data_IF_422314633622
#
_entry.id   IF_422314633622
#
_cell.length_a   1.000
_cell.length_b   1.000
_cell.length_c   1.000
_cell.angle_alpha   90.00
_cell.angle_beta   90.00
_cell.angle_gamma   90.00
#
_symmetry.space_group_name_H-M   'P 1'
#
loop_
_entity.id
_entity.type
_entity.pdbx_description
1 polymer ?
#
# COMPACT_ATOMS: atom_id res chain seq x y z
N UNK A 1 -20.97 25.00 33.79
CA UNK A 1 -19.81 26.43 33.34
C UNK A 1 -18.81 26.11 34.20
N UNK A 2 -18.64 24.95 35.47
CA UNK A 2 -17.42 25.26 35.95
C UNK A 2 -16.50 23.99 35.31
N UNK A 3 -16.81 22.98 34.78
CA UNK A 3 -16.09 22.43 33.52
C UNK A 3 -14.98 22.76 32.56
N UNK A 4 -16.23 24.33 32.02
CA UNK A 4 -15.40 25.20 31.10
C UNK A 4 -14.08 25.92 31.67
N UNK A 5 -14.51 26.49 32.94
CA UNK A 5 -13.58 27.13 33.32
C UNK A 5 -12.66 26.25 33.96
N UNK A 6 -12.58 25.09 34.36
CA UNK A 6 -11.62 24.14 34.85
C UNK A 6 -10.32 23.51 33.56
N UNK A 7 -11.31 23.63 32.19
CA UNK A 7 -10.52 23.53 31.42
C UNK A 7 -9.80 24.86 30.94
N UNK A 8 -10.10 26.32 30.48
CA UNK A 8 -9.58 27.46 30.48
C UNK A 8 -8.15 27.44 31.66
N UNK A 9 -8.30 27.21 32.92
CA UNK A 9 -7.40 26.99 33.45
C UNK A 9 -6.23 26.29 33.22
N UNK A 10 -6.21 24.89 33.15
CA UNK A 10 -5.93 23.97 33.13
C UNK A 10 -5.21 23.76 31.97
N UNK A 11 -5.68 24.86 30.42
CA UNK A 11 -5.34 25.07 29.81
C UNK A 11 -3.88 26.04 29.86
N UNK A 12 -4.20 26.98 30.40
CA UNK A 12 -3.25 28.20 31.18
C UNK A 12 -2.07 27.94 31.87
N UNK A 13 -2.36 26.77 32.80
CA UNK A 13 -1.21 26.32 33.58
C UNK A 13 -0.60 25.20 32.72
N UNK A 14 -0.58 24.25 31.56
CA UNK A 14 -0.54 23.92 30.92
C UNK A 14 0.90 24.37 29.95
N UNK A 15 -0.08 25.43 29.16
CA UNK A 15 1.31 26.75 29.06
C UNK A 15 1.88 27.06 30.10
N UNK A 16 1.82 27.83 30.81
CA UNK A 16 2.56 28.38 32.00
C UNK A 16 4.00 26.90 32.64
N UNK A 17 3.14 25.66 33.05
CA UNK A 17 4.35 24.64 32.97
C UNK A 17 5.52 24.75 31.69
N UNK A 18 5.49 24.52 30.47
CA UNK A 18 5.83 24.74 29.18
C UNK A 18 6.86 25.88 29.51
N UNK A 19 6.85 27.04 29.79
CA UNK A 19 7.59 27.90 30.14
C UNK A 19 8.78 27.95 31.32
N UNK A 20 8.23 27.58 32.53
CA UNK A 20 9.32 26.76 33.27
C UNK A 20 10.51 26.47 33.58
N UNK A 21 10.39 25.19 33.35
CA UNK A 21 11.32 24.42 32.44
C UNK A 21 11.42 23.60 31.26
N UNK A 22 12.02 24.56 30.53
CA UNK A 22 11.91 24.14 28.87
C UNK A 22 12.29 23.59 28.83
N UNK A 23 13.88 22.91 29.22
CA UNK A 23 14.11 21.32 28.47
C UNK A 23 13.84 20.35 29.01
N UNK A 24 13.15 20.49 30.68
CA UNK A 24 12.51 18.83 31.10
C UNK A 24 11.58 18.69 30.23
N UNK A 25 10.31 19.94 30.05
CA UNK A 25 8.95 19.63 29.11
C UNK A 25 9.44 19.44 27.76
N UNK A 26 10.59 20.27 26.81
CA UNK A 26 10.99 19.49 25.51
C UNK A 26 11.43 18.12 25.85
N UNK A 27 11.89 17.56 26.46
CA UNK A 27 12.71 16.05 26.25
C UNK A 27 11.04 15.43 26.25
N UNK A 28 10.89 15.14 27.55
CA UNK A 28 9.23 14.62 27.78
C UNK A 28 8.58 15.21 26.55
N UNK A 29 8.36 16.40 26.31
CA UNK A 29 7.05 16.04 25.12
C UNK A 29 7.90 15.34 23.45
N UNK A 30 8.87 15.45 23.62
CA UNK A 30 9.72 14.66 22.07
C UNK A 30 9.44 13.31 22.79
N UNK A 31 9.45 12.79 23.66
CA UNK A 31 9.11 11.13 23.95
C UNK A 31 7.81 11.02 23.40
N UNK A 32 6.97 11.40 24.21
CA UNK A 32 5.72 11.42 23.19
C UNK A 32 5.41 11.84 21.53
N UNK A 33 5.92 12.77 21.18
CA UNK A 33 6.14 12.95 19.95
C UNK A 33 6.72 12.36 19.02
N UNK A 34 8.00 11.70 19.46
CA UNK A 34 8.58 10.38 18.60
C UNK A 34 7.85 9.41 18.60
N UNK A 35 7.22 8.74 19.77
CA UNK A 35 6.46 7.67 20.10
C UNK A 35 5.03 7.53 19.21
N UNK A 36 4.40 8.76 19.35
CA UNK A 36 3.39 8.91 18.04
C UNK A 36 3.64 8.71 16.54
N UNK A 37 4.62 9.68 16.57
CA UNK A 37 4.71 10.30 15.27
C UNK A 37 5.67 8.80 14.56
N UNK A 38 5.93 7.57 15.25
CA UNK A 38 6.56 6.78 15.07
C UNK A 38 5.36 5.22 13.99
N UNK A 39 4.40 5.48 15.02
CA UNK A 39 2.91 5.08 15.42
C UNK A 39 2.91 5.00 13.94
N UNK A 40 2.47 6.15 14.03
CA UNK A 40 1.09 6.85 12.59
C UNK A 40 2.03 6.84 11.28
N UNK A 41 3.22 6.83 11.48
CA UNK A 41 4.50 6.89 10.31
C UNK A 41 4.13 5.48 9.77
N UNK A 42 4.53 4.57 10.71
CA UNK A 42 4.64 3.38 10.02
C UNK A 42 3.23 3.01 9.75
N UNK A 43 2.13 2.56 10.75
CA UNK A 43 1.19 2.43 10.34
C UNK A 43 0.39 3.29 8.74
N UNK A 44 0.88 4.47 8.54
CA UNK A 44 0.58 5.39 7.12
C UNK A 44 1.25 4.88 6.09
N UNK A 45 2.35 4.68 6.44
CA UNK A 45 3.04 3.86 5.23
C UNK A 45 2.64 2.39 5.02
N UNK A 46 2.54 1.68 5.67
CA UNK A 46 1.76 0.40 5.64
C UNK A 46 0.37 0.43 5.12
N UNK A 47 -0.01 0.86 5.20
CA UNK A 47 -1.47 1.43 5.13
C UNK A 47 -1.49 1.60 3.18
N UNK A 48 -0.66 2.83 2.97
CA UNK A 48 -0.53 3.34 1.44
C UNK A 48 0.31 2.32 0.95
N UNK A 49 1.06 1.33 1.06
CA UNK A 49 1.55 0.42 0.56
C UNK A 49 0.67 -0.82 0.33
N UNK A 50 0.27 -1.19 1.34
CA UNK A 50 -1.02 -2.03 1.05
C UNK A 50 -2.24 -1.79 0.09
N UNK A 51 -2.72 -0.24 -0.06
CA UNK A 51 -3.47 0.30 -1.00
C UNK A 51 -3.22 0.38 -1.98
N UNK A 52 -1.86 0.60 -2.52
CA UNK A 52 -1.51 0.82 -4.12
C UNK A 52 -1.09 -0.66 -4.58
N UNK A 53 -1.14 -1.86 -3.57
CA UNK A 53 -0.99 -3.54 -3.72
C UNK A 53 -2.59 -3.61 -3.93
N UNK A 54 -3.05 -3.49 -3.27
CA UNK A 54 -4.66 -4.08 -3.89
C UNK A 54 -5.25 -3.55 -4.99
N UNK A 55 -4.75 -1.55 -5.31
CA UNK A 55 -5.11 -1.28 -6.56
C UNK A 55 -4.26 -1.90 -7.56
N UNK A 56 -3.19 -2.16 -7.59
CA UNK A 56 -2.47 -2.82 -8.79
C UNK A 56 -2.60 -4.66 -8.62
N UNK A 57 -3.36 -5.44 -7.43
CA UNK A 57 -4.21 -6.76 -8.05
C UNK A 57 -5.03 -6.13 -9.09
N UNK A 58 -5.87 -5.52 -7.81
CA UNK A 58 -7.23 -5.19 -9.16
C UNK A 58 -6.94 -5.29 -10.58
N UNK A 59 -6.25 -4.16 -11.13
CA UNK A 59 -5.87 -4.41 -12.41
C UNK A 59 -5.38 -5.47 -13.29
N UNK A 60 -4.72 -6.70 -12.35
CA UNK A 60 -4.65 -8.18 -12.66
C UNK A 60 -6.13 -9.02 -12.92
N UNK A 61 -7.18 -8.10 -12.40
CA UNK A 61 -8.13 -8.92 -12.58
C UNK A 61 -8.85 -9.91 -11.35
N UNK A 62 -9.72 -9.46 -10.82
CA UNK A 62 -10.09 -10.15 -9.31
C UNK A 62 -9.75 -11.62 -9.01
N UNK A 63 -10.44 -12.14 -10.34
CA UNK A 63 -10.94 -13.21 -10.49
C UNK A 63 -10.13 -14.26 -11.52
N UNK A 64 -8.48 -13.91 -11.51
CA UNK A 64 -8.04 -14.34 -12.40
C UNK A 64 -6.80 -15.43 -12.03
N UNK A 65 -7.03 -16.66 -12.77
CA UNK A 65 -5.80 -17.59 -13.15
C UNK A 65 -4.87 -17.45 -14.14
N UNK A 66 -3.49 -17.39 -13.51
CA UNK A 66 -2.74 -17.13 -14.96
C UNK A 66 -1.68 -18.50 -14.63
N UNK A 67 -1.99 -19.79 -15.60
CA UNK A 67 -1.05 -20.49 -15.89
C UNK A 67 0.12 -20.51 -16.49
N UNK A 68 1.30 -20.61 -15.98
CA UNK A 68 2.54 -20.14 -16.04
C UNK A 68 3.75 -21.41 -15.88
N UNK A 69 5.08 -21.10 -16.14
CA UNK A 69 5.81 -22.76 -15.47
C UNK A 69 6.41 -22.38 -14.23
N UNK A 70 6.50 -21.00 -13.45
CA UNK A 70 7.18 -20.70 -12.34
C UNK A 70 5.88 -20.31 -11.46
N UNK A 71 5.74 -21.08 -10.36
CA UNK A 71 4.49 -20.09 -9.35
C UNK A 71 5.03 -19.04 -8.46
N UNK A 72 3.92 -18.31 -8.24
CA UNK A 72 4.37 -16.83 -7.48
C UNK A 72 4.43 -17.40 -5.68
N UNK A 73 4.14 -18.17 -5.43
CA UNK A 73 4.44 -18.31 -3.95
C UNK A 73 6.02 -18.53 -3.36
N UNK A 74 7.22 -18.63 -4.62
CA UNK A 74 8.08 -18.91 -3.97
C UNK A 74 8.93 -17.90 -3.01
N UNK A 75 8.60 -18.94 -1.90
CA UNK A 75 9.66 -18.01 -0.46
C UNK A 75 11.17 -17.79 -0.53
N UNK A 76 12.04 -17.10 0.40
CA UNK A 76 13.27 -17.12 0.21
C UNK A 76 14.30 -18.47 -0.17
N UNK A 77 14.12 -19.91 0.35
CA UNK A 77 14.18 -21.24 0.44
C UNK A 77 13.53 -22.10 -1.07
N UNK A 78 12.90 -20.91 -2.03
CA UNK A 78 12.51 -21.66 -3.04
C UNK A 78 13.53 -22.86 -4.05
N UNK A 79 12.91 -23.81 -3.70
CA UNK A 79 13.26 -25.08 -4.61
C UNK A 79 13.32 -24.31 -6.38
N UNK A 80 13.46 -23.44 -6.94
CA UNK A 80 13.87 -23.52 -8.55
C UNK A 80 13.90 -24.79 -9.65
N UNK A 81 15.20 -25.52 -8.89
CA UNK A 81 15.73 -26.33 -9.69
C UNK A 81 14.59 -27.62 -9.89
N UNK A 82 12.88 -27.84 -9.15
CA UNK A 82 12.50 -28.63 -9.31
C UNK A 82 11.39 -28.14 -10.34
N UNK A 83 11.62 -26.76 -11.01
CA UNK A 83 10.46 -26.06 -12.10
C UNK A 83 11.15 -25.72 -12.99
N UNK A 84 12.25 -25.88 -13.08
CA UNK A 84 13.08 -25.18 -14.49
C UNK A 84 12.91 -25.95 -15.54
N UNK A 85 12.72 -27.63 -15.13
CA UNK A 85 12.49 -28.60 -16.62
C UNK A 85 11.14 -28.49 -16.78
N UNK A 86 9.99 -27.69 -16.16
CA UNK A 86 8.80 -27.58 -16.48
C UNK A 86 8.72 -27.26 -17.99
N UNK A 87 7.75 -27.65 -18.90
CA UNK A 87 7.36 -26.90 -20.30
C UNK A 87 7.11 -25.36 -20.09
N UNK A 88 7.23 -24.30 -20.90
CA UNK A 88 6.61 -23.54 -20.72
C UNK A 88 4.96 -23.72 -20.90
N UNK A 89 3.64 -22.71 -21.15
CA UNK A 89 2.52 -22.77 -21.93
C UNK A 89 2.31 -23.13 -23.39
N UNK A 90 1.88 -23.27 -23.68
CA UNK A 90 2.07 -23.67 -25.22
C UNK A 90 0.77 -23.05 -26.35
N UNK A 91 0.93 -22.28 -27.52
CA UNK A 91 -0.86 -22.18 -27.88
C UNK A 91 -1.60 -23.50 -27.72
N UNK A 92 -1.12 -24.66 -28.23
CA UNK A 92 -1.88 -25.52 -27.97
C UNK A 92 -2.71 -26.13 -26.83
N UNK A 93 -2.10 -25.49 -25.38
CA UNK A 93 -2.54 -25.63 -23.99
C UNK A 93 -3.33 -24.79 -24.36
N UNK A 94 -3.22 -23.02 -24.62
CA UNK A 94 -4.31 -22.27 -24.66
C UNK A 94 -5.60 -22.43 -25.78
N UNK A 95 -5.56 -23.22 -26.98
CA UNK A 95 -6.51 -23.68 -27.93
C UNK A 95 -7.49 -24.92 -27.49
N UNK A 96 -6.55 -25.77 -26.68
CA UNK A 96 -7.62 -26.29 -25.77
C UNK A 96 -8.48 -26.52 -24.36
N UNK A 97 -7.19 -24.96 -23.93
CA UNK A 97 -8.66 -24.93 -22.76
C UNK A 97 -9.93 -23.80 -22.85
N UNK A 98 -9.25 -23.27 -24.32
CA UNK A 98 -10.30 -22.31 -24.69
C UNK A 98 -11.63 -23.17 -25.25
N UNK A 99 -11.31 -24.03 -25.58
CA UNK A 99 -12.53 -25.18 -26.11
C UNK A 99 -13.13 -26.15 -25.25
N UNK A 100 -12.50 -26.59 -24.09
CA UNK A 100 -12.75 -27.11 -23.15
C UNK A 100 -13.41 -26.84 -21.84
N UNK A 101 -12.91 -25.53 -21.35
CA UNK A 101 -13.18 -24.92 -20.43
C UNK A 101 -14.52 -24.23 -20.30
N UNK A 102 -15.41 -24.28 -18.98
CA UNK A 102 -17.19 -23.84 -19.01
C UNK A 102 -17.30 -22.62 -18.45
N UNK A 103 -15.96 -22.54 -17.50
CA UNK A 103 -16.44 -21.89 -16.26
C UNK A 103 -15.78 -20.18 -16.32
N UNK A 104 -15.88 -20.15 -17.71
CA UNK A 104 -14.28 -19.05 -17.91
C UNK A 104 -15.72 -17.73 -18.65
N UNK A 105 -15.07 -16.86 -18.23
CA UNK A 105 -15.58 -15.54 -18.96
C UNK A 105 -14.75 -14.89 -20.34
N UNK A 106 -13.65 -15.29 -20.04
CA UNK A 106 -12.03 -14.62 -20.88
C UNK A 106 -11.29 -15.83 -20.80
N UNK A 107 -9.75 -16.17 -21.81
CA UNK A 107 -9.02 -16.65 -22.24
C UNK A 107 -8.06 -16.24 -23.00
N UNK A 108 -7.18 -15.58 -22.65
CA UNK A 108 -6.16 -14.84 -23.30
C UNK A 108 -4.55 -15.91 -23.07
N UNK A 109 -3.68 -15.44 -24.06
CA UNK A 109 -2.65 -15.97 -24.50
C UNK A 109 -1.60 -14.95 -24.49
N UNK A 110 -0.97 -14.42 -23.44
CA UNK A 110 0.12 -13.25 -23.24
C UNK A 110 1.70 -13.69 -23.76
N UNK A 111 2.32 -12.77 -24.25
CA UNK A 111 3.57 -12.77 -24.23
C UNK A 111 4.17 -11.38 -24.41
N UNK A 112 5.09 -11.23 -22.90
CA UNK A 112 5.68 -9.72 -22.65
C UNK A 112 7.62 -9.94 -23.38
N UNK A 113 7.47 -9.21 -24.07
CA UNK A 113 9.22 -9.04 -24.37
C UNK A 113 9.71 -7.45 -23.77
N UNK A 114 10.49 -7.68 -22.39
CA UNK A 114 11.02 -6.27 -21.61
C UNK A 114 12.05 -5.88 -22.57
N UNK A 115 12.20 -5.17 -21.64
CA UNK A 115 13.67 -3.64 -22.70
C UNK A 115 14.25 -3.76 -23.98
N UNK A 116 12.92 -3.25 -24.31
CA UNK A 116 12.84 -3.45 -26.13
C UNK A 116 13.00 -1.57 -26.31
N UNK A 117 13.34 -1.45 -27.69
CA UNK A 117 13.79 -0.42 -28.36
C UNK A 117 12.51 0.11 -29.82
N UNK A 118 12.20 0.96 -29.42
CA UNK A 118 10.69 1.35 -30.29
C UNK A 118 11.30 2.88 -30.79
N UNK A 119 10.96 2.93 -32.33
CA UNK A 119 11.45 4.17 -32.99
C UNK A 119 9.93 4.61 -33.68
N UNK A 120 9.90 6.08 -33.99
CA UNK A 120 9.09 6.86 -34.61
C UNK A 120 9.87 7.83 -34.87
N UNK A 121 10.68 8.01 -35.89
CA UNK A 121 10.95 8.77 -37.18
C UNK A 121 12.26 8.81 -36.63
N UNK A 122 12.63 9.66 -35.91
CA UNK A 122 14.15 9.88 -35.24
C UNK A 122 14.29 10.03 -34.01
N UNK A 123 12.99 9.75 -32.98
CA UNK A 123 12.68 9.48 -31.79
C UNK A 123 12.63 7.87 -31.50
N UNK A 124 13.19 8.01 -29.87
CA UNK A 124 13.43 6.18 -29.55
C UNK A 124 12.98 6.20 -28.50
N UNK A 125 12.40 5.58 -28.13
CA UNK A 125 12.12 4.84 -26.53
C UNK A 125 13.10 3.40 -25.97
N UNK A 126 13.63 3.62 -24.99
CA UNK A 126 14.63 2.27 -24.60
C UNK A 126 13.73 1.81 -23.49
N UNK A 127 14.05 0.58 -23.01
CA UNK A 127 13.54 -0.07 -21.96
C UNK A 127 11.77 -0.35 -22.59
N UNK A 128 11.36 -0.44 -23.34
CA UNK A 128 9.69 -0.26 -23.59
C UNK A 128 9.74 -2.30 -23.38
N UNK A 129 8.19 -2.31 -22.80
CA UNK A 129 7.67 -4.07 -23.07
C UNK A 129 6.48 -3.83 -24.43
N UNK A 130 7.00 -5.02 -25.28
CA UNK A 130 6.24 -5.51 -26.40
C UNK A 130 5.48 -6.74 -25.65
N UNK A 131 4.09 -6.39 -25.44
CA UNK A 131 2.83 -7.20 -25.07
C UNK A 131 2.18 -7.97 -26.15
N UNK A 132 2.57 -8.91 -27.36
CA UNK A 132 1.57 -9.55 -27.57
C UNK A 132 0.56 -10.81 -26.94
N UNK A 133 -0.89 -9.92 -26.96
CA UNK A 133 -2.41 -10.57 -26.44
C UNK A 133 -3.09 -11.27 -27.58
N UNK A 134 -4.00 -12.27 -27.17
CA UNK A 134 -4.77 -12.51 -27.82
C UNK A 134 -5.94 -11.86 -27.56
N UNK A 135 -7.35 -11.36 -28.55
CA UNK A 135 -8.68 -10.81 -28.91
C UNK A 135 -9.00 -11.04 -26.71
N UNK A 136 -9.28 -11.53 -26.33
CA UNK A 136 -9.78 -11.93 -24.87
C UNK A 136 -9.15 -11.07 -24.13
N UNK A 137 -8.04 -10.43 -24.07
CA UNK A 137 -7.15 -9.85 -23.07
C UNK A 137 -7.64 -8.50 -22.55
N UNK A 138 -8.80 -8.10 -23.06
CA UNK A 138 -9.71 -6.49 -23.19
C UNK A 138 -11.26 -7.13 -22.28
N UNK A 139 -11.13 -8.25 -21.72
CA UNK A 139 -12.46 -9.10 -21.08
C UNK A 139 -11.54 -9.05 -19.59
N UNK A 140 -10.31 -9.29 -19.84
CA UNK A 140 -9.63 -9.97 -18.48
C UNK A 140 -8.86 -8.75 -17.35
N UNK A 141 -8.66 -7.67 -18.46
CA UNK A 141 -8.13 -6.34 -17.83
C UNK A 141 -8.85 -5.14 -18.05
N UNK A 142 -9.26 -4.31 -16.96
CA UNK A 142 -10.17 -3.90 -17.62
C UNK A 142 -9.11 -2.66 -18.12
N UNK A 143 -9.26 -1.97 -19.33
CA UNK A 143 -8.77 -1.23 -20.51
C UNK A 143 -9.30 0.23 -20.61
N UNK A 144 -8.78 0.90 -19.77
CA UNK A 144 -8.91 2.55 -20.30
C UNK A 144 -8.10 3.03 -20.80
N UNK A 145 -8.77 4.06 -22.16
CA UNK A 145 -8.07 4.61 -23.39
C UNK A 145 -8.35 5.89 -22.96
N UNK A 146 -6.69 6.81 -23.33
CA UNK A 146 -7.37 8.38 -23.53
C UNK A 146 -7.77 8.41 -24.72
N UNK A 147 -7.14 7.88 -25.86
CA UNK A 147 -8.14 8.13 -27.29
C UNK A 147 -7.49 6.66 -27.94
N UNK A 148 -8.43 6.49 -29.00
CA UNK A 148 -8.49 5.69 -30.35
C UNK A 148 -9.00 4.38 -29.65
N UNK A 149 -8.64 3.26 -29.84
CA UNK A 149 -9.62 1.84 -29.58
C UNK A 149 -8.69 0.64 -29.12
N UNK A 150 -9.24 -0.68 -29.01
CA UNK A 150 -9.16 -1.78 -29.08
C UNK A 150 -8.65 -2.54 -30.07
N UNK A 151 -8.21 -3.29 -31.02
CA UNK A 151 -7.90 -4.00 -31.98
C UNK A 151 -9.41 -5.19 -31.86
N UNK A 152 -9.50 -5.38 -33.17
CA UNK A 152 -11.25 -5.84 -33.12
C UNK A 152 -10.63 -7.53 -33.66
N UNK A 153 -11.52 -8.54 -33.64
CA UNK A 153 -11.27 -10.05 -33.46
C UNK A 153 -10.58 -9.90 -34.92
N UNK A 154 -11.05 -9.31 -36.04
CA UNK A 154 -10.55 -9.75 -37.02
C UNK A 154 -8.68 -9.00 -37.17
N UNK A 155 -8.66 -7.98 -36.51
CA UNK A 155 -7.21 -7.73 -36.55
C UNK A 155 -6.27 -8.82 -35.37
N UNK A 156 -6.84 -8.82 -34.63
CA UNK A 156 -6.20 -10.27 -33.77
C UNK A 156 -5.99 -11.31 -34.39
N UNK A 157 -7.51 -12.35 -34.94
CA UNK A 157 -6.96 -13.30 -35.83
C UNK A 157 -6.11 -13.30 -36.95
N UNK A 158 -6.00 -12.30 -37.86
CA UNK A 158 -5.43 -11.91 -39.08
C UNK A 158 -3.77 -11.43 -38.75
N UNK A 159 -3.89 -11.14 -37.66
CA UNK A 159 -2.16 -10.55 -36.60
C UNK A 159 -1.99 -9.15 -38.02
N UNK A 160 -3.21 -8.30 -37.79
CA UNK A 160 -2.36 -6.94 -38.58
C UNK A 160 -1.80 -6.27 -37.97
N UNK A 161 -0.89 -5.52 -38.82
CA UNK A 161 -0.25 -4.86 -37.92
C UNK A 161 -0.11 -3.52 -37.01
N UNK A 162 -1.01 -3.56 -35.96
CA UNK A 162 -2.03 -2.48 -35.33
C UNK A 162 -0.71 -2.63 -34.00
N UNK A 163 -0.93 -1.53 -33.28
CA UNK A 163 -0.29 -1.37 -31.82
C UNK A 163 -1.12 -0.20 -31.17
N UNK A 164 -1.47 -0.70 -30.11
CA UNK A 164 -2.34 0.22 -28.81
C UNK A 164 -0.58 0.91 -27.89
N UNK A 165 -0.09 1.90 -27.74
CA UNK A 165 1.17 2.40 -26.93
C UNK A 165 0.63 3.04 -25.41
N UNK A 166 1.33 2.81 -24.53
CA UNK A 166 1.11 3.38 -23.24
C UNK A 166 1.41 5.08 -23.07
N UNK A 167 1.25 5.39 -22.31
CA UNK A 167 1.40 6.86 -21.92
C UNK A 167 2.58 7.62 -22.12
N UNK A 168 2.92 7.02 -21.27
CA UNK A 168 4.86 7.06 -21.31
C UNK A 168 5.18 7.23 -22.79
N UNK A 169 5.48 6.19 -23.32
CA UNK A 169 5.54 6.02 -24.80
C UNK A 169 4.82 7.21 -25.96
N UNK A 170 3.80 7.48 -25.59
CA UNK A 170 3.55 8.60 -26.25
C UNK A 170 3.79 9.81 -26.15
N UNK A 171 3.91 10.08 -24.91
CA UNK A 171 4.83 11.48 -24.76
C UNK A 171 5.72 11.01 -25.18
N UNK A 172 6.95 10.38 -25.07
CA UNK A 172 8.15 10.63 -25.61
C UNK A 172 8.22 10.45 -26.76
N UNK A 173 7.47 9.17 -27.62
CA UNK A 173 7.72 9.68 -29.17
C UNK A 173 7.24 10.39 -29.87
N UNK A 174 6.07 10.68 -29.15
CA UNK A 174 5.56 11.77 -30.46
C UNK A 174 5.01 13.16 -29.37
N UNK A 175 6.06 13.91 -28.99
CA UNK A 175 5.46 15.39 -28.33
C UNK A 175 4.72 16.37 -29.58
N UNK A 176 3.93 16.72 -28.96
CA UNK A 176 2.63 17.45 -29.79
C UNK A 176 2.34 17.22 -30.96
N UNK A 177 2.44 15.69 -31.27
CA UNK A 177 2.02 15.01 -32.52
C UNK A 177 1.03 14.26 -32.12
N UNK A 178 -0.15 14.20 -32.58
CA UNK A 178 -1.36 12.54 -32.38
C UNK A 178 -0.32 11.57 -33.17
N UNK A 179 -0.10 10.05 -32.07
CA UNK A 179 0.02 9.45 -32.16
C UNK A 179 -1.01 8.35 -33.21
N UNK A 180 -1.83 8.56 -33.29
CA UNK A 180 -3.08 7.86 -33.38
C UNK A 180 -2.82 7.91 -35.29
N UNK A 181 -2.97 6.80 -35.78
CA UNK A 181 -2.58 6.62 -37.71
C UNK A 181 -0.98 6.29 -37.89
N UNK A 182 -0.23 7.10 -36.97
CA UNK A 182 1.40 7.06 -37.30
C UNK A 182 1.91 5.61 -36.88
N UNK A 183 2.77 5.43 -38.08
CA UNK A 183 3.56 4.07 -38.01
C UNK A 183 4.37 4.34 -37.15
N UNK A 184 4.82 3.20 -36.33
CA UNK A 184 5.69 2.75 -35.47
C UNK A 184 6.66 1.59 -35.68
N UNK A 185 7.88 1.88 -35.41
CA UNK A 185 8.40 0.39 -35.94
C UNK A 185 8.83 -0.51 -34.45
N UNK A 186 8.09 -1.60 -34.14
CA UNK A 186 8.34 -2.82 -33.73
C UNK A 186 9.00 -3.61 -34.09
N UNK A 187 9.99 -3.87 -33.32
CA UNK A 187 10.69 -5.47 -33.35
C UNK A 187 11.13 -5.92 -35.16
N UNK A 188 11.89 -4.46 -35.51
CA UNK A 188 12.30 -4.45 -37.30
C UNK A 188 10.83 -4.06 -38.00
N UNK A 189 9.69 -4.17 -37.13
CA UNK A 189 8.42 -4.10 -38.34
C UNK A 189 7.37 -2.89 -38.20
N UNK A 190 7.01 -2.21 -39.28
CA UNK A 190 5.99 -1.09 -39.04
C UNK A 190 4.59 -1.45 -38.70
N UNK A 191 3.87 -1.10 -37.16
CA UNK A 191 2.60 -1.05 -36.84
C UNK A 191 2.15 0.00 -37.13
N UNK A 192 0.89 0.69 -37.16
CA UNK A 192 0.16 1.28 -36.92
C UNK A 192 -0.31 2.04 -35.52
N UNK A 193 -0.36 2.76 -35.45
CA UNK A 193 -0.93 3.30 -34.16
C UNK A 193 -2.80 3.43 -33.80
N UNK A 194 -3.14 2.52 -33.09
CA UNK A 194 -4.65 2.75 -32.74
C UNK A 194 -5.58 2.82 -32.13
N UNK A 195 -4.56 3.08 -30.68
CA UNK A 195 -5.11 3.87 -29.28
C UNK A 195 -3.53 4.13 -28.66
N UNK A 196 -4.45 4.58 -27.42
CA UNK A 196 -3.21 5.28 -26.43
C UNK A 196 -3.80 4.62 -25.25
N UNK A 197 -3.17 3.59 -24.23
CA UNK A 197 -3.91 3.81 -22.82
C UNK A 197 -3.87 5.14 -21.68
N UNK A 198 -4.75 4.89 -21.04
CA UNK A 198 -4.45 5.82 -20.17
C UNK A 198 -3.56 5.57 -19.32
N UNK A 199 -2.87 6.85 -18.80
CA UNK A 199 -2.52 7.18 -17.51
C UNK A 199 -2.70 6.22 -16.35
N UNK A 200 -1.79 5.40 -16.35
CA UNK A 200 -2.39 4.56 -14.60
C UNK A 200 -1.51 5.26 -13.62
N UNK A 201 -0.16 5.37 -13.18
CA UNK A 201 0.86 6.18 -13.03
C UNK A 201 1.62 4.14 -12.50
N UNK A 202 2.89 4.68 -12.01
CA UNK A 202 3.76 3.80 -12.13
C UNK A 202 3.27 2.69 -10.52
N UNK A 203 3.08 1.91 -10.87
CA UNK A 203 3.00 0.73 -9.43
C UNK A 203 4.06 0.56 -8.50
N UNK A 204 4.27 0.95 -7.53
CA UNK A 204 5.29 1.08 -6.37
C UNK A 204 5.93 -0.51 -6.54
N UNK A 205 5.22 -1.63 -6.19
CA UNK A 205 5.39 -2.66 -6.29
C UNK A 205 6.14 -3.81 -7.07
N UNK A 206 4.74 -3.48 -8.33
CA UNK A 206 5.11 -4.32 -9.38
C UNK A 206 4.70 -3.54 -10.70
N UNK A 207 5.31 -3.33 -11.23
CA UNK A 207 5.07 -2.35 -13.00
C UNK A 207 4.26 -3.60 -14.01
N UNK A 208 3.04 -3.55 -13.12
CA UNK A 208 1.58 -3.94 -13.89
C UNK A 208 1.48 -2.74 -14.99
N UNK A 209 1.67 -1.25 -14.75
CA UNK A 209 0.86 -0.57 -15.63
C UNK A 209 1.76 -0.48 -17.08
N UNK A 210 0.38 -0.17 -17.94
CA UNK A 210 0.58 -0.25 -19.58
C UNK A 210 1.19 0.61 -19.77
N UNK A 211 1.61 1.81 -19.11
CA UNK A 211 1.91 3.01 -19.65
C UNK A 211 3.46 3.07 -20.26
N UNK A 212 3.93 1.99 -19.86
CA UNK A 212 6.16 1.44 -20.71
C UNK A 212 5.40 0.34 -21.83
N UNK A 213 4.16 -0.03 -21.73
CA UNK A 213 3.52 -1.42 -22.41
C UNK A 213 3.02 -0.95 -24.14
N UNK A 214 3.76 -1.39 -25.32
CA UNK A 214 3.04 -1.63 -26.26
C UNK A 214 2.31 -2.73 -26.52
N UNK A 215 0.93 -3.24 -26.81
CA UNK A 215 0.41 -3.98 -27.14
C UNK A 215 -0.21 -3.87 -28.30
N UNK A 216 -0.14 -5.23 -28.69
CA UNK A 216 -0.03 -5.75 -30.51
C UNK A 216 -0.67 -7.44 -30.56
N UNK A 217 -1.34 -7.50 -31.45
CA UNK A 217 -2.15 -9.00 -31.63
C UNK A 217 -1.29 -10.23 -31.14
N UNK A 218 -1.50 -11.03 -30.75
CA UNK A 218 -0.45 -12.16 -30.90
C UNK A 218 -0.19 -12.68 -31.77
N UNK A 219 -0.80 -12.84 -32.75
CA UNK A 219 -0.76 -13.64 -34.48
C UNK A 219 0.10 -12.83 -35.27
N UNK A 220 0.13 -11.20 -34.65
CA UNK A 220 1.31 -10.01 -35.44
C UNK A 220 2.39 -11.04 -34.84
N UNK A 221 2.84 -11.15 -33.74
CA UNK A 221 4.20 -10.70 -32.71
C UNK A 221 4.84 -12.43 -32.90
N UNK A 222 3.49 -13.75 -32.70
CA UNK A 222 4.23 -15.24 -33.03
C UNK A 222 4.93 -15.27 -34.79
N UNK A 223 4.70 -14.45 -35.32
CA UNK A 223 5.33 -14.44 -37.10
C UNK A 223 6.47 -13.80 -36.92
N UNK A 224 7.27 -13.16 -35.79
CA UNK A 224 8.09 -12.97 -35.62
C UNK A 224 9.16 -13.41 -34.75
N UNK A 225 8.95 -13.89 -33.93
CA UNK A 225 9.15 -14.51 -32.73
C UNK A 225 8.50 -15.92 -32.39
N UNK A 226 9.39 -17.03 -31.54
CA UNK A 226 8.85 -17.97 -30.86
C UNK A 226 8.58 -17.79 -29.54
N UNK A 227 7.32 -17.56 -29.77
CA UNK A 227 6.47 -16.45 -28.03
C UNK A 227 6.80 -17.79 -26.99
N UNK A 228 6.90 -19.15 -27.05
CA UNK A 228 7.15 -20.33 -26.39
C UNK A 228 8.45 -19.64 -25.43
N UNK A 229 9.36 -18.98 -26.37
CA UNK A 229 10.88 -18.64 -25.54
C UNK A 229 10.97 -17.79 -24.42
N UNK A 230 9.83 -16.62 -24.36
CA UNK A 230 9.68 -15.50 -23.16
C UNK A 230 8.91 -15.56 -22.54
N UNK A 231 8.42 -16.86 -22.26
CA UNK A 231 7.62 -17.27 -20.58
C UNK A 231 6.23 -17.04 -21.11
N UNK A 232 5.58 -17.23 -21.84
CA UNK A 232 4.30 -16.95 -22.00
C UNK A 232 3.46 -16.87 -20.89
N UNK A 233 2.30 -16.53 -20.67
CA UNK A 233 1.13 -16.56 -19.60
C UNK A 233 -0.23 -17.09 -20.60
N UNK A 234 -0.95 -17.93 -19.76
CA UNK A 234 -2.55 -18.16 -20.20
C UNK A 234 -3.20 -17.52 -19.00
N UNK A 235 -4.15 -16.22 -19.38
CA UNK A 235 -4.52 -15.58 -18.58
C UNK A 235 -6.07 -16.10 -18.49
N UNK A 236 -6.70 -16.33 -17.50
CA UNK A 236 -8.10 -16.64 -17.58
C UNK A 236 -9.09 -16.04 -16.47
N UNK A 237 -9.94 -15.82 -16.97
CA UNK A 237 -10.63 -15.02 -16.04
C UNK A 237 -12.05 -16.11 -15.78
N UNK A 238 -12.06 -16.39 -14.59
CA UNK A 238 -12.81 -16.76 -14.22
C UNK A 238 -14.64 -16.09 -14.24
N UNK A 239 -15.68 -17.31 -14.86
CA UNK A 239 -16.94 -16.32 -14.58
C UNK A 239 -17.77 -15.82 -13.30
N UNK A 240 -17.93 -14.72 -13.47
CA UNK A 240 -18.73 -14.21 -11.68
C UNK A 240 -19.36 -15.19 -10.92
N UNK A 241 -20.24 -16.00 -11.69
CA UNK A 241 -21.25 -16.75 -11.23
C UNK A 241 -20.58 -17.92 -10.71
N UNK A 242 -19.13 -18.45 -10.74
CA UNK A 242 -18.60 -19.70 -10.17
C UNK A 242 -17.28 -19.42 -8.91
N UNK A 243 -17.30 -20.02 -8.04
CA UNK A 243 -15.74 -19.50 -7.31
C UNK A 243 -14.70 -19.59 -8.07
N UNK A 244 -13.53 -18.71 -7.74
CA UNK A 244 -12.37 -19.04 -8.27
C UNK A 244 -11.45 -20.29 -8.00
N UNK A 245 -11.80 -21.21 -6.80
CA UNK A 245 -11.56 -22.31 -6.40
C UNK A 245 -12.18 -23.86 -7.32
N UNK A 246 -13.32 -23.56 -8.01
CA UNK A 246 -13.75 -24.11 -8.19
C UNK A 246 -13.67 -24.00 -10.21
N UNK A 247 -13.31 -22.89 -10.43
CA UNK A 247 -12.65 -22.78 -11.89
C UNK A 247 -11.33 -22.99 -12.11
N UNK A 248 -10.46 -23.15 -10.29
CA UNK A 248 -8.80 -23.73 -10.50
C UNK A 248 -8.81 -25.10 -10.84
N UNK A 249 -9.74 -25.53 -10.33
CA UNK A 249 -10.09 -26.96 -9.99
C UNK A 249 -10.45 -27.99 -11.93
N UNK A 250 -11.33 -26.63 -12.46
CA UNK A 250 -11.72 -27.31 -14.03
C UNK A 250 -10.48 -27.34 -14.54
N UNK A 251 -9.66 -25.86 -14.48
CA UNK A 251 -8.50 -25.42 -15.78
C UNK A 251 -7.57 -26.65 -15.39
N UNK A 252 -7.31 -27.22 -14.02
CA UNK A 252 -6.37 -28.34 -13.82
C UNK A 252 -6.69 -29.36 -14.04
N UNK A 253 -7.99 -29.55 -14.15
CA UNK A 253 -8.27 -31.02 -14.17
C UNK A 253 -8.44 -30.99 -16.31
N UNK A 254 -8.33 -29.93 -16.77
CA UNK A 254 -8.27 -30.03 -18.21
C UNK A 254 -6.48 -30.00 -18.75
N UNK A 255 -5.63 -29.17 -18.22
CA UNK A 255 -4.70 -28.87 -18.44
C UNK A 255 -3.85 -30.21 -18.13
N UNK A 256 -3.95 -31.43 -16.83
CA UNK A 256 -3.63 -32.61 -16.40
C UNK A 256 -3.53 -33.85 -17.70
N UNK A 257 -5.67 -33.19 -18.16
CA UNK A 257 -5.44 -34.32 -19.22
C UNK A 257 -5.12 -33.91 -21.10
N UNK A 258 -4.64 -32.34 -20.66
CA UNK A 258 -3.76 -32.07 -21.85
C UNK A 258 -2.19 -32.75 -22.13
N UNK A 259 -1.97 -32.83 -20.81
CA UNK A 259 -0.12 -33.09 -20.47
C UNK A 259 -0.24 -34.70 -20.21
N UNK A 260 -1.55 -34.96 -20.08
CA UNK A 260 -1.57 -36.64 -19.68
C UNK A 260 -1.05 -37.19 -18.78
N UNK A 261 -1.00 -36.45 -17.52
CA UNK A 261 -0.31 -36.33 -16.21
C UNK A 261 -1.44 -37.41 -15.81
N UNK A 262 -0.39 -38.20 -14.94
CA UNK A 262 -1.14 -39.72 -14.42
C UNK A 262 -1.65 -38.84 -12.96
N UNK A 263 -2.60 -39.51 -12.47
CA UNK A 263 -2.94 -39.39 -11.11
C UNK A 263 -2.22 -38.95 -9.56
N UNK A 264 -1.14 -39.61 -9.85
CA UNK A 264 -0.07 -39.93 -8.76
C UNK A 264 0.96 -38.85 -9.35
N UNK A 265 1.29 -38.35 -10.53
CA UNK A 265 2.22 -37.44 -10.98
C UNK A 265 1.42 -35.87 -10.38
N UNK A 266 2.96 -35.24 -10.01
CA UNK A 266 2.97 -33.44 -9.53
C UNK A 266 2.69 -32.95 -11.37
N UNK A 267 1.55 -31.60 -10.71
CA UNK A 267 1.33 -30.65 -12.42
C UNK A 267 3.05 -30.15 -12.16
N UNK A 268 3.00 -30.23 -13.80
CA UNK A 268 4.29 -29.68 -14.92
C UNK A 268 3.68 -28.06 -15.33
N UNK A 269 2.76 -27.82 -14.69
CA UNK A 269 2.50 -26.16 -14.54
C UNK A 269 2.45 -25.70 -13.55
N UNK A 270 2.09 -24.35 -12.88
CA UNK A 270 1.60 -23.36 -11.71
C UNK A 270 0.02 -22.82 -12.22
N UNK A 271 -0.27 -23.10 -11.58
CA UNK A 271 -1.90 -21.97 -11.29
C UNK A 271 -1.53 -20.80 -10.61
N UNK A 272 -1.15 -19.67 -11.04
CA UNK A 272 -1.15 -18.44 -9.99
C UNK A 272 -2.23 -17.83 -9.79
N UNK A 273 -2.90 -17.22 -8.62
CA UNK A 273 -3.63 -15.87 -8.51
C UNK A 273 -2.90 -15.18 -7.71
N UNK A 274 -3.72 -13.80 -8.19
CA UNK A 274 -3.52 -12.52 -7.43
C UNK A 274 -3.49 -12.93 -5.74
N UNK A 275 -4.27 -13.30 -5.13
CA UNK A 275 -3.98 -13.43 -4.26
C UNK A 275 -3.30 -14.43 -3.17
N UNK A 276 -2.58 -15.12 -3.99
CA UNK A 276 -1.24 -15.70 -3.29
C UNK A 276 -0.17 -14.44 -3.20
N UNK A 277 -0.04 -13.47 -3.90
CA UNK A 277 1.00 -12.54 -3.79
C UNK A 277 0.33 -11.41 -2.66
N UNK A 278 -0.91 -11.24 -2.55
CA UNK A 278 -1.54 -10.44 -1.61
C UNK A 278 -1.66 -11.38 -0.26
N UNK A 279 -1.23 -12.35 0.11
CA UNK A 279 -1.62 -13.37 1.22
C UNK A 279 -0.10 -12.82 1.93
N UNK A 280 1.18 -13.14 0.95
CA UNK A 280 2.59 -12.99 1.72
C UNK A 280 3.14 -11.41 1.51
N UNK A 281 2.74 -10.62 1.37
CA UNK A 281 2.40 -9.36 1.65
C UNK A 281 1.93 -9.05 2.77
N UNK A 282 0.73 -9.47 3.12
CA UNK A 282 0.04 -9.59 4.40
C UNK A 282 1.10 -9.87 5.41
N UNK A 283 1.39 -11.24 5.38
CA UNK A 283 2.54 -11.49 6.74
C UNK A 283 4.15 -10.71 6.70
N UNK A 284 4.16 -10.23 5.51
CA UNK A 284 5.49 -8.97 5.96
C UNK A 284 5.04 -7.55 6.55
N UNK A 285 3.77 -7.08 6.45
CA UNK A 285 2.74 -6.28 6.62
C UNK A 285 2.75 -6.51 8.12
N UNK A 286 2.28 -7.19 8.68
CA UNK A 286 2.35 -7.63 10.15
C UNK A 286 3.06 -7.74 10.61
N UNK A 287 4.32 -8.27 9.83
CA UNK A 287 5.77 -8.25 10.84
C UNK A 287 5.88 -6.39 11.30
N UNK A 288 5.84 -5.81 10.00
CA UNK A 288 6.09 -4.40 10.27
C UNK A 288 5.45 -3.53 10.78
N UNK A 289 4.35 -3.95 11.10
CA UNK A 289 3.17 -3.57 11.94
C UNK A 289 3.60 -3.76 13.34
N UNK A 290 3.81 -4.80 13.58
CA UNK A 290 4.43 -5.73 14.84
C UNK A 290 5.77 -5.36 15.19
N UNK A 291 6.32 -4.69 14.62
CA UNK A 291 7.83 -3.86 14.46
C UNK A 291 7.65 -2.23 15.31
N UNK A 292 6.84 -1.86 14.38
CA UNK A 292 6.57 0.23 14.74
C UNK A 292 5.82 -0.07 15.77
N UNK A 293 5.05 -0.88 16.01
CA UNK A 293 4.01 -0.99 17.39
C UNK A 293 5.21 -1.04 18.52
N UNK A 294 5.74 -2.23 18.23
CA UNK A 294 6.87 -2.31 19.62
C UNK A 294 7.67 -1.03 20.14
N UNK A 295 8.54 -0.56 18.82
CA UNK A 295 9.31 1.08 19.12
C UNK A 295 8.45 1.65 19.58
N UNK A 296 7.22 1.59 19.16
CA UNK A 296 6.06 3.13 19.39
C UNK A 296 6.05 3.12 20.67
N UNK A 297 5.49 1.77 21.33
CA UNK A 297 5.00 1.63 22.73
C UNK A 297 6.60 1.87 23.72
N UNK A 298 7.66 1.20 23.47
CA UNK A 298 8.70 1.75 24.00
C UNK A 298 9.43 3.09 24.56
N UNK A 299 8.96 3.92 22.93
CA UNK A 299 9.05 5.24 23.17
C UNK A 299 7.85 5.93 23.97
N UNK A 300 6.50 5.44 23.64
CA UNK A 300 5.43 5.81 24.30
C UNK A 300 5.81 5.83 26.17
N UNK A 301 6.73 4.79 26.71
CA UNK A 301 6.87 4.37 27.94
C UNK A 301 7.63 5.56 28.30
N UNK A 302 9.16 5.73 27.50
CA UNK A 302 10.05 6.81 27.82
C UNK A 302 9.61 8.03 27.93
N UNK A 303 8.39 8.52 27.38
CA UNK A 303 7.85 9.81 27.36
C UNK A 303 6.83 9.91 28.36
N UNK A 304 5.56 8.72 28.74
CA UNK A 304 5.42 8.56 29.79
C UNK A 304 5.77 9.02 31.25
N UNK A 305 6.85 7.92 31.30
CA UNK A 305 7.57 8.41 32.40
C UNK A 305 8.37 9.79 32.60
N UNK A 306 8.79 10.28 31.33
CA UNK A 306 9.16 11.69 31.26
C UNK A 306 7.68 12.61 31.80
N UNK A 307 6.76 12.70 31.31
CA UNK A 307 5.08 13.49 31.57
C UNK A 307 4.90 12.88 33.51
N UNK A 308 5.52 11.83 33.87
CA UNK A 308 5.52 11.44 35.18
C UNK A 308 5.82 12.00 35.95
N UNK A 309 7.06 12.30 35.31
CA UNK A 309 8.31 13.17 35.90
C UNK A 309 7.86 14.72 36.13
N UNK A 310 7.49 15.41 35.18
CA UNK A 310 7.18 16.95 34.99
C UNK A 310 5.62 17.06 35.87
N UNK A 311 4.70 15.75 35.88
CA UNK A 311 3.74 16.20 36.88
C UNK A 311 4.11 15.96 38.28
N UNK A 312 5.24 14.92 38.86
CA UNK A 312 5.72 15.09 40.28
C UNK A 312 6.24 16.55 40.71
N UNK A 313 6.95 16.95 40.03
CA UNK A 313 7.81 18.36 39.54
C UNK A 313 6.55 19.56 40.13
N UNK A 314 5.65 19.60 39.06
CA UNK A 314 4.65 20.48 39.18
C UNK A 314 3.50 20.55 40.22
N UNK A 315 3.50 18.84 40.92
CA UNK A 315 3.03 19.06 42.15
C UNK A 315 3.39 19.67 43.49
N UNK A 316 4.75 19.31 43.50
CA UNK A 316 5.85 20.04 44.33
C UNK A 316 5.77 21.26 44.46
N UNK A 317 5.87 21.70 43.36
CA UNK A 317 6.20 23.45 42.88
C UNK A 317 4.79 24.23 43.91
N UNK A 318 3.69 23.51 43.64
CA UNK A 318 2.12 24.27 43.47
C UNK A 318 1.61 23.58 44.97
N UNK A 319 2.58 22.94 46.22
CA UNK A 319 2.14 21.93 47.24
C UNK A 319 1.29 23.13 48.15
N UNK A 320 1.66 24.51 47.78
CA UNK A 320 1.12 25.38 48.85
C UNK A 320 -0.23 25.86 48.10
N UNK A 321 -0.30 25.97 46.85
CA UNK A 321 -1.46 26.48 46.22
C UNK A 321 -2.39 25.41 46.50
N UNK A 322 -2.38 24.19 46.44
CA UNK A 322 -3.15 22.56 46.66
C UNK A 322 -3.54 23.05 48.18
N UNK A 323 -2.94 22.85 49.12
CA UNK A 323 -3.11 23.51 50.64
C UNK A 323 -3.90 24.64 50.69
N UNK A 324 -3.58 25.69 50.37
CA UNK A 324 -4.89 26.73 49.92
C UNK A 324 -6.01 26.41 49.46
N UNK A 325 -6.08 25.95 47.96
CA UNK A 325 -7.51 25.43 47.65
C UNK A 325 -8.25 24.68 48.61
N UNK A 326 -7.31 23.28 48.93
CA UNK A 326 -8.41 22.21 50.03
C UNK A 326 -8.52 23.00 51.59
N UNK A 327 -7.70 23.85 51.85
CA UNK A 327 -8.58 25.21 52.98
C UNK A 327 -9.82 25.83 53.08
N UNK A 328 -10.02 26.38 51.48
CA UNK A 328 -10.98 26.94 51.05
C UNK A 328 -12.23 26.14 50.79
N UNK A 329 -12.25 24.47 50.89
CA UNK A 329 -12.82 23.61 50.78
C UNK A 329 -13.01 22.56 48.98
N UNK A 330 -11.63 23.03 49.02
CA UNK A 330 -11.88 22.06 46.93
C UNK A 330 -11.61 20.53 47.30
N UNK A 331 -12.40 19.73 47.11
CA UNK A 331 -12.62 18.18 46.99
C UNK A 331 -11.68 17.70 46.71
N UNK A 332 -10.89 16.37 47.36
CA UNK A 332 -9.49 15.55 46.73
C UNK A 332 -10.34 15.32 45.36
N UNK A 333 -11.69 15.15 44.75
CA UNK A 333 -11.93 14.60 43.25
C UNK A 333 -11.93 16.23 42.11
N UNK A 334 -11.87 17.06 42.66
CA UNK A 334 -11.21 18.76 41.78
C UNK A 334 -9.76 18.41 41.71
N UNK A 335 -8.89 18.72 42.63
CA UNK A 335 -7.61 18.55 42.54
C UNK A 335 -7.32 17.72 41.69
N UNK A 336 -7.90 15.94 41.94
CA UNK A 336 -6.83 15.22 40.78
C UNK A 336 -7.46 15.13 39.42
N UNK A 337 -8.62 15.82 39.08
CA UNK A 337 -9.37 16.06 38.03
C UNK A 337 -8.49 17.27 37.28
N UNK A 338 -7.97 18.32 38.10
CA UNK A 338 -6.98 19.33 37.48
C UNK A 338 -5.87 18.90 36.84
N UNK A 339 -5.01 17.96 37.72
CA UNK A 339 -3.72 17.69 37.03
C UNK A 339 -3.71 16.59 36.33
N UNK A 340 -5.20 15.85 36.30
CA UNK A 340 -5.12 14.57 35.20
C UNK A 340 -5.28 15.12 33.73
N UNK A 341 -6.13 16.23 33.51
CA UNK A 341 -6.73 17.11 32.54
C UNK A 341 -5.32 17.74 32.01
N UNK A 342 -4.30 18.19 32.92
CA UNK A 342 -3.10 18.94 32.57
C UNK A 342 -2.20 17.76 32.33
N UNK A 343 -1.92 16.67 32.42
CA UNK A 343 -1.45 15.72 31.73
C UNK A 343 -1.84 14.88 30.79
N UNK A 344 -3.15 14.74 30.00
CA UNK A 344 -3.95 14.47 28.90
C UNK A 344 -3.28 15.53 27.91
N UNK A 345 -3.76 16.89 28.46
CA UNK A 345 -3.78 18.55 27.45
C UNK A 345 -2.19 17.86 27.25
N UNK A 346 -0.86 17.75 27.66
CA UNK A 346 0.64 17.83 27.63
C UNK A 346 0.63 16.57 26.56
N UNK A 347 -0.11 15.63 26.58
CA UNK A 347 0.17 14.43 25.44
C UNK A 347 -0.53 14.86 24.29
N UNK A 348 -1.60 15.27 24.23
CA UNK A 348 -2.45 15.47 23.20
C UNK A 348 -1.44 16.05 22.47
N UNK A 349 -1.01 17.56 22.74
CA UNK A 349 -0.16 18.67 22.14
C UNK A 349 0.98 17.99 21.97
N UNK A 350 1.85 16.69 22.76
CA UNK A 350 2.81 15.99 21.85
C UNK A 350 2.10 15.54 20.58
N UNK A 351 1.19 14.68 21.00
CA UNK A 351 0.88 13.83 19.99
C UNK A 351 0.18 14.61 18.58
N UNK A 352 -0.38 15.84 18.72
CA UNK A 352 -0.69 16.82 17.45
C UNK A 352 0.45 17.18 17.18
N UNK A 353 1.92 17.24 18.08
CA UNK A 353 3.02 17.99 17.24
C UNK A 353 3.42 16.66 16.38
N UNK A 354 3.50 15.24 17.10
CA UNK A 354 4.08 13.88 15.98
C UNK A 354 2.87 13.94 14.52
N UNK A 355 1.70 13.87 15.14
CA UNK A 355 0.97 13.71 14.12
C UNK A 355 1.32 15.05 12.65
N UNK A 356 1.59 16.14 13.08
CA UNK A 356 1.62 17.68 12.46
C UNK A 356 3.08 17.30 11.47
N UNK A 357 4.36 16.63 12.21
CA UNK A 357 5.48 16.40 11.68
C UNK A 357 5.22 15.20 10.71
N UNK A 358 4.91 13.91 10.92
CA UNK A 358 4.12 12.97 9.91
C UNK A 358 3.36 13.62 8.56
N UNK A 359 2.58 14.82 8.71
CA UNK A 359 1.75 14.98 7.91
C UNK A 359 2.88 15.67 6.99
N UNK A 360 3.80 16.87 8.01
CA UNK A 360 4.85 17.61 6.84
C UNK A 360 5.77 16.10 5.91
N UNK A 361 6.25 14.85 6.47
CA UNK A 361 6.99 14.39 6.22
C UNK A 361 6.53 13.17 4.91
N UNK A 362 4.96 13.31 4.87
CA UNK A 362 4.32 12.95 3.84
C UNK A 362 4.36 13.89 2.65
N UNK A 363 3.97 15.05 2.98
CA UNK A 363 4.32 15.74 2.04
C UNK A 363 5.71 15.52 1.01
N UNK A 364 6.66 16.20 2.31
CA UNK A 364 8.12 16.25 1.60
C UNK A 364 8.41 15.06 0.43
N UNK A 365 7.92 13.74 0.81
CA UNK A 365 8.23 12.35 0.50
C UNK A 365 7.13 12.81 -1.15
N UNK A 366 6.01 13.40 -1.14
CA UNK A 366 5.15 13.72 -2.32
C UNK A 366 5.58 14.31 -3.17
N UNK A 367 6.66 15.34 -2.51
CA UNK A 367 7.39 16.75 -3.59
C UNK A 367 8.20 15.53 -3.94
N UNK A 368 9.54 15.03 -3.53
CA UNK A 368 10.53 14.26 -3.60
C UNK A 368 10.35 12.62 -4.89
N UNK A 369 9.66 12.15 -4.27
CA UNK A 369 9.24 11.16 -5.16
C UNK A 369 8.04 10.63 -5.54
N UNK A 370 7.22 11.66 -5.98
CA UNK A 370 5.83 11.51 -6.17
C UNK A 370 4.57 10.04 -5.66
N UNK A 371 5.38 10.18 -4.12
CA UNK A 371 4.57 8.81 -3.43
C UNK A 371 3.50 9.73 -2.57
N UNK A 372 2.22 9.63 -2.76
CA UNK A 372 1.18 10.04 -1.93
C UNK A 372 1.12 9.18 -0.43
N UNK A 373 1.65 9.46 0.16
CA UNK A 373 1.18 8.58 1.75
C UNK A 373 0.18 9.02 2.31
N UNK A 374 -1.05 8.32 2.14
CA UNK A 374 -2.19 8.89 2.79
C UNK A 374 -2.40 8.79 4.17
N UNK A 375 -2.46 9.92 5.30
CA UNK A 375 -2.66 9.76 6.16
C UNK A 375 -4.51 10.01 6.83
N UNK A 376 -4.63 9.14 6.87
CA UNK A 376 -6.45 8.93 6.68
C UNK A 376 -6.94 9.62 8.16
N UNK A 377 -7.80 10.24 8.06
CA UNK A 377 -8.40 10.99 9.34
C UNK A 377 -8.82 9.59 10.52
N UNK A 378 -8.83 8.50 10.41
CA UNK A 378 -8.34 7.84 11.47
C UNK A 378 -7.36 7.56 11.99
N UNK A 379 -6.32 8.67 11.57
CA UNK A 379 -5.00 8.44 12.22
C UNK A 379 -4.79 9.89 12.97
N UNK A 380 -5.37 10.37 13.14
CA UNK A 380 -5.85 11.31 13.85
C UNK A 380 -7.09 10.87 15.17
N UNK A 381 -7.79 10.45 14.94
CA UNK A 381 -8.91 9.76 16.31
C UNK A 381 -7.76 8.99 16.71
N UNK A 382 -6.92 8.03 16.51
CA UNK A 382 -5.86 7.25 16.86
C UNK A 382 -4.76 8.13 17.49
N UNK A 383 -4.48 8.80 16.94
CA UNK A 383 -3.50 9.75 17.83
C UNK A 383 -4.47 10.77 19.10
N UNK A 384 -5.33 11.00 18.88
CA UNK A 384 -6.53 11.55 20.38
C UNK A 384 -6.32 10.81 21.23
N UNK A 385 -6.65 9.32 21.22
CA UNK A 385 -7.32 8.47 21.93
C UNK A 385 -5.99 7.68 22.62
N UNK A 386 -4.74 7.54 21.95
CA UNK A 386 -3.43 7.20 22.25
C UNK A 386 -3.05 8.62 23.67
N UNK A 387 -3.24 9.51 22.86
CA UNK A 387 -2.67 10.48 24.18
C UNK A 387 -3.14 10.69 25.24
N UNK A 388 -4.40 10.30 25.00
CA UNK A 388 -5.41 10.67 26.41
C UNK A 388 -5.46 9.20 27.06
N UNK A 389 -4.98 7.94 26.34
CA UNK A 389 -4.58 6.76 27.60
C UNK A 389 -3.13 6.83 27.81
N UNK A 390 -2.11 7.59 27.45
CA UNK A 390 -0.95 7.59 28.03
C UNK A 390 -0.89 9.15 29.04
N UNK A 391 -1.78 9.84 28.66
CA UNK A 391 -2.14 11.17 29.81
C UNK A 391 -2.66 10.54 30.64
N UNK A 392 -3.56 9.53 30.98
CA UNK A 392 -4.14 9.18 31.74
C UNK A 392 -3.22 8.04 32.31
N UNK A 393 -2.48 7.45 31.93
CA UNK A 393 -1.62 6.48 33.09
C UNK A 393 -0.50 7.30 33.58
N UNK A 394 0.10 8.32 32.87
CA UNK A 394 1.27 8.60 33.33
C UNK A 394 1.08 9.71 34.20
N UNK A 395 -0.23 10.51 34.40
CA UNK A 395 -0.72 11.43 35.49
C UNK A 395 -1.49 10.73 36.46
N UNK A 396 -2.05 9.59 36.46
CA UNK A 396 -2.75 8.81 37.83
C UNK A 396 -2.18 9.08 38.73
N UNK A 397 -0.69 8.83 39.20
CA UNK A 397 0.02 8.35 40.31
C UNK A 397 0.22 10.13 40.63
N UNK A 398 1.02 10.80 40.16
CA UNK A 398 1.33 12.35 40.58
C UNK A 398 -0.30 13.04 41.19
N UNK A 399 -0.88 13.18 40.27
CA UNK A 399 -2.97 13.41 40.17
C UNK A 399 -3.02 12.62 42.14
N UNK A 400 -2.71 11.57 42.08
CA UNK A 400 -3.64 10.95 43.47
C UNK A 400 -2.74 11.55 44.55
N UNK A 401 -1.48 11.66 44.43
CA UNK A 401 -0.63 12.09 45.54
C UNK A 401 -0.80 13.67 45.44
N UNK A 402 -1.36 14.24 44.75
CA UNK A 402 -1.75 16.05 45.03
C UNK A 402 -2.70 15.80 45.68
N UNK A 403 -4.01 14.74 45.41
CA UNK A 403 -5.19 15.06 46.04
C UNK A 403 -4.92 14.37 47.28
N UNK A 404 -4.36 13.61 47.72
CA UNK A 404 -4.02 13.36 49.15
C UNK A 404 -3.52 14.01 50.19
N UNK A 405 -2.77 15.14 49.64
CA UNK A 405 -1.86 16.41 50.79
C UNK A 405 -2.48 17.06 51.81
N UNK A 406 -2.27 16.97 52.82
CA UNK A 406 -2.65 17.86 54.02
C UNK A 406 -2.76 18.94 53.78
N UNK A 407 -3.66 19.84 53.99
CA UNK A 407 -3.40 21.14 53.98
C UNK A 407 -3.30 21.87 54.80
N UNK A 408 -2.79 21.77 55.82
CA UNK A 408 -1.85 21.93 56.88
C UNK A 408 -0.36 21.98 56.99
N UNK A 409 0.11 20.18 56.27
CA UNK A 409 1.63 20.07 55.91
C UNK A 409 1.59 20.98 54.45
N UNK A 410 1.00 21.34 53.81
CA UNK A 410 0.99 21.82 52.36
C UNK A 410 1.33 23.37 52.27
N UNK A 411 1.03 24.45 53.55
CA UNK A 411 0.93 25.50 53.34
C UNK A 411 1.89 25.59 54.34
N UNK A 412 2.87 25.05 55.02
CA UNK A 412 3.74 25.17 55.61
C UNK A 412 5.09 24.67 55.31
N UNK A 413 5.42 23.99 53.69
CA UNK A 413 6.41 23.35 53.29
C UNK A 413 6.60 24.68 51.99
#
# INVERSE_FOLDING_TARGET
MIFLKLLGESFRFAFSALRGNKTRTLLSLLGITIGIMTIIAVFSAVDTLRSNLESSVEKLGSKTIYVAKWPWDGGPDFPWWKYQNRPEPTLRDFEQLQNRLTMVDGICYEVSLGNRTVKFLNNNVEGATISGASFDFYKIRDLEFESGRYFTSLESDHGTPVSIIGSTIANALFPNIDPIGKELVILGRKTIVIGIYKEEGEGMLMDVSLDNVISVPLNFIKNLIHVEDYGPNIVIQAAAKYPLEETESEVRGVLRSIHRLSPIQEDDFSLNKTTLVTAQLDELFTIINAAGLFIGIFSILVGGFGIANIMFVSVKERTPLIGIQKSLGAKNFFILSQFLIEAILLCILGGLIGLGIVYLLAFIVKMGFDLAIVVDFSKVILTLVLSTVIGLIAGIIPAVMASRLDPVEAIRS
#
